data_IF_700274179156
#
_entry.id   IF_700274179156
#
_cell.length_a   1.000
_cell.length_b   1.000
_cell.length_c   1.000
_cell.angle_alpha   90.00
_cell.angle_beta   90.00
_cell.angle_gamma   90.00
#
_symmetry.space_group_name_H-M   'P 1'
#
loop_
_entity.id
_entity.type
_entity.pdbx_description
1 polymer ?
#
# COMPACT_ATOMS: atom_id res chain seq x y z
N UNK A 1 6.95 -12.16 -17.34
CA UNK A 1 7.36 -10.94 -17.90
C UNK A 1 6.91 -9.27 -17.73
N UNK A 2 7.83 -8.66 -17.03
CA UNK A 2 8.01 -7.89 -16.38
C UNK A 2 7.21 -6.48 -17.48
N UNK A 3 6.91 -5.85 -16.85
CA UNK A 3 6.30 -3.95 -17.60
C UNK A 3 6.52 -3.16 -16.74
N UNK A 4 6.88 -1.99 -17.59
CA UNK A 4 6.87 -1.17 -17.03
C UNK A 4 5.54 -0.01 -17.26
N UNK A 5 4.87 0.57 -15.90
CA UNK A 5 4.01 0.80 -15.83
C UNK A 5 4.07 2.31 -15.05
N UNK A 6 2.44 3.28 -15.29
CA UNK A 6 2.27 4.14 -13.92
C UNK A 6 1.43 3.73 -12.95
N UNK A 7 1.83 3.93 -12.02
CA UNK A 7 0.70 3.89 -10.81
C UNK A 7 -0.12 5.01 -10.04
N UNK A 8 -0.85 4.98 -10.09
CA UNK A 8 -2.03 5.79 -9.86
C UNK A 8 -2.84 5.37 -7.91
N UNK A 9 -1.95 6.31 -7.00
CA UNK A 9 -2.44 5.79 -5.58
C UNK A 9 -3.02 6.96 -5.01
N UNK A 10 -4.57 6.97 -4.39
CA UNK A 10 -5.04 7.74 -3.86
C UNK A 10 -5.85 7.35 -2.51
N UNK A 11 -5.86 7.98 -1.67
CA UNK A 11 -6.71 7.87 -0.56
C UNK A 11 -6.76 8.85 0.47
N UNK A 12 -7.95 8.73 1.87
CA UNK A 12 -7.17 9.35 2.66
C UNK A 12 -6.28 9.41 3.96
N UNK A 13 -5.84 10.05 4.50
CA UNK A 13 -4.77 9.73 5.68
C UNK A 13 -5.25 9.63 6.77
N UNK A 14 -4.71 8.47 7.18
CA UNK A 14 -5.33 7.65 8.80
C UNK A 14 -4.24 8.20 9.28
N UNK A 15 -4.09 9.26 10.38
CA UNK A 15 -2.83 9.61 11.08
C UNK A 15 -3.19 8.58 12.45
N UNK A 16 -2.37 7.16 11.99
CA UNK A 16 -1.89 6.18 13.09
C UNK A 16 -0.99 6.94 13.45
N UNK A 17 -0.69 7.76 14.60
CA UNK A 17 -0.06 8.44 14.89
C UNK A 17 -0.13 7.97 16.85
N UNK A 18 1.11 7.31 16.81
CA UNK A 18 1.03 6.94 17.98
C UNK A 18 0.98 6.49 19.30
N UNK A 19 -0.54 7.03 19.66
CA UNK A 19 -1.17 6.64 20.61
C UNK A 19 -2.95 6.11 20.61
N UNK A 20 -2.79 4.96 20.98
CA UNK A 20 -4.37 3.79 21.01
C UNK A 20 -4.77 4.63 21.80
N UNK A 21 -5.07 5.58 22.56
CA UNK A 21 -6.18 6.57 23.00
C UNK A 21 -6.52 7.37 22.45
N UNK A 22 -6.35 7.81 21.40
CA UNK A 22 -6.76 9.33 20.49
C UNK A 22 -7.70 8.55 19.89
N UNK A 23 -7.96 7.04 19.45
CA UNK A 23 -8.38 6.81 18.23
C UNK A 23 -8.18 7.45 16.93
N UNK A 24 -9.09 6.57 16.03
CA UNK A 24 -8.82 7.01 14.47
C UNK A 24 -9.03 8.54 14.40
N UNK A 25 -8.10 9.15 14.27
CA UNK A 25 -8.36 10.76 13.64
C UNK A 25 -8.12 10.03 11.99
N UNK A 26 -9.16 10.26 11.15
CA UNK A 26 -8.76 10.87 10.02
C UNK A 26 -8.38 12.02 9.62
N UNK A 27 -6.90 12.34 9.30
CA UNK A 27 -6.71 13.89 8.22
C UNK A 27 -7.48 14.18 7.42
N UNK A 28 -8.32 15.06 6.98
CA UNK A 28 -8.89 15.51 6.57
C UNK A 28 -7.96 15.43 4.41
N UNK A 29 -6.62 15.43 4.75
CA UNK A 29 -5.69 15.38 3.75
C UNK A 29 -5.55 14.14 2.85
N UNK A 30 -6.03 14.05 1.98
CA UNK A 30 -5.92 12.83 0.62
C UNK A 30 -4.18 12.80 0.46
N UNK A 31 -3.94 11.24 0.75
CA UNK A 31 -2.43 11.45 -0.10
C UNK A 31 -2.89 11.10 -1.78
N UNK A 32 -2.47 11.55 -2.58
CA UNK A 32 -2.73 11.57 -3.64
C UNK A 32 -1.05 11.59 -4.40
N UNK A 33 -0.97 10.16 -5.02
CA UNK A 33 0.79 9.59 -5.52
C UNK A 33 0.40 9.09 -7.08
N UNK A 34 1.15 9.79 -8.10
CA UNK A 34 1.34 9.68 -9.45
C UNK A 34 2.96 8.76 -9.62
N UNK A 35 3.61 7.38 -9.92
CA UNK A 35 4.82 7.14 -9.83
C UNK A 35 4.98 5.95 -10.33
N UNK A 36 6.08 5.94 -11.24
CA UNK A 36 6.63 4.72 -12.44
C UNK A 36 6.69 3.68 -11.46
N UNK A 37 6.20 2.56 -12.16
CA UNK A 37 6.56 0.76 -11.63
C UNK A 37 6.88 -0.30 -12.18
N UNK A 38 7.06 -1.33 -11.75
CA UNK A 38 7.18 -1.98 -12.84
C UNK A 38 6.23 -3.12 -12.03
N UNK A 39 5.32 -3.86 -12.81
CA UNK A 39 4.30 -4.84 -13.28
C UNK A 39 4.62 -6.13 -13.35
N UNK A 40 4.22 -6.89 -12.91
CA UNK A 40 4.28 -8.73 -12.93
C UNK A 40 3.40 -9.45 -12.53
N UNK A 41 2.76 -10.68 -13.12
CA UNK A 41 2.03 -11.57 -12.72
C UNK A 41 2.77 -12.99 -12.72
N UNK A 42 2.40 -13.27 -11.51
CA UNK A 42 3.30 -15.22 -11.13
C UNK A 42 2.38 -15.25 -10.18
N UNK A 43 2.35 -17.01 -10.50
CA UNK A 43 1.14 -18.03 -10.18
C UNK A 43 -0.56 -17.11 -9.95
N UNK A 44 -0.93 -16.43 -10.59
CA UNK A 44 -2.21 -15.79 -10.77
C UNK A 44 -2.15 -14.78 -10.01
N UNK A 45 -1.29 -14.32 -9.20
CA UNK A 45 -1.06 -12.97 -8.25
C UNK A 45 -0.27 -11.86 -9.09
N UNK A 46 -0.88 -10.80 -9.38
CA UNK A 46 -0.47 -9.64 -9.42
C UNK A 46 0.39 -8.57 -9.07
N UNK A 47 1.78 -7.94 -8.91
CA UNK A 47 2.63 -7.29 -8.27
C UNK A 47 2.95 -6.46 -8.61
N UNK A 48 2.62 -5.07 -7.77
CA UNK A 48 3.47 -3.52 -8.33
C UNK A 48 4.68 -3.18 -7.74
N UNK A 49 5.70 -2.98 -7.94
CA UNK A 49 6.98 -2.85 -7.25
C UNK A 49 7.08 -1.08 -7.93
N UNK A 50 7.20 -0.24 -6.94
CA UNK A 50 7.74 1.12 -6.73
C UNK A 50 8.85 1.47 -5.82
N UNK A 51 9.32 2.65 -5.74
CA UNK A 51 10.24 3.01 -4.99
C UNK A 51 9.74 4.22 -4.70
N UNK A 52 9.24 4.69 -2.89
CA UNK A 52 9.28 6.07 -2.36
C UNK A 52 10.29 6.53 -2.18
N UNK A 53 11.03 7.51 -2.38
CA UNK A 53 11.77 8.51 -1.78
C UNK A 53 10.94 9.78 -0.86
N UNK A 54 11.58 9.56 0.60
CA UNK A 54 11.06 10.72 1.56
C UNK A 54 12.15 11.90 1.14
N UNK A 55 11.73 13.10 1.40
CA UNK A 55 12.42 14.49 0.86
C UNK A 55 13.26 14.52 2.29
N UNK A 56 14.13 14.92 2.44
CA UNK A 56 15.17 14.66 3.62
C UNK A 56 15.97 13.78 4.11
N UNK A 57 15.52 12.45 3.76
CA UNK A 57 15.99 11.20 4.05
C UNK A 57 16.98 10.39 3.28
N UNK A 58 18.29 9.98 3.82
CA UNK A 58 18.67 8.97 3.02
C UNK A 58 18.39 7.88 2.84
N UNK A 59 17.79 7.41 1.70
CA UNK A 59 17.75 5.96 1.29
C UNK A 59 16.07 5.65 0.57
N UNK A 60 15.87 4.39 0.14
CA UNK A 60 14.32 4.17 -0.57
C UNK A 60 13.82 3.67 0.02
N UNK A 61 12.33 3.71 -0.03
CA UNK A 61 11.17 2.44 0.69
C UNK A 61 11.08 1.73 -0.91
N UNK A 62 10.84 0.54 -0.33
CA UNK A 62 10.50 -0.30 -1.61
C UNK A 62 9.29 -0.43 -1.05
N UNK A 63 8.03 -0.54 -2.11
CA UNK A 63 7.00 -0.63 -2.12
C UNK A 63 6.64 -1.89 -2.75
N UNK A 64 5.56 -2.65 -2.24
CA UNK A 64 5.46 -3.72 -3.18
C UNK A 64 4.23 -4.24 -2.81
N UNK A 65 2.99 -4.21 -3.70
CA UNK A 65 1.55 -4.16 -3.93
C UNK A 65 1.45 -5.43 -4.68
N UNK A 66 0.77 -6.45 -3.64
CA UNK A 66 0.27 -7.76 -4.21
C UNK A 66 -1.46 -8.04 -4.14
N UNK A 67 -2.03 -8.33 -5.10
CA UNK A 67 -3.53 -8.37 -5.42
C UNK A 67 -3.78 -10.29 -5.39
N UNK A 68 -4.21 -10.55 -4.85
CA UNK A 68 -4.39 -12.48 -5.13
C UNK A 68 -5.94 -12.63 -5.34
N UNK A 69 -6.19 -12.24 -6.49
CA UNK A 69 -8.02 -12.88 -6.92
C UNK A 69 -8.53 -11.41 -6.94
N UNK A 70 -9.56 -11.47 -6.07
CA UNK A 70 -10.52 -9.89 -5.90
C UNK A 70 -11.00 -10.13 -4.77
N UNK A 71 -10.31 -10.44 -3.48
CA UNK A 71 -10.69 -10.09 -2.24
C UNK A 71 -9.65 -10.07 -1.37
N UNK A 72 -8.19 -9.92 -1.88
CA UNK A 72 -6.59 -9.86 -0.93
C UNK A 72 -5.89 -8.96 -1.47
N UNK A 73 -5.36 -8.01 -0.81
CA UNK A 73 -4.85 -7.03 -0.92
C UNK A 73 -3.63 -7.02 -0.31
N UNK A 74 -2.49 -6.99 -0.32
CA UNK A 74 -0.87 -6.39 0.29
C UNK A 74 -0.42 -5.41 -0.12
N UNK A 75 -0.01 -4.69 0.99
CA UNK A 75 1.05 -3.43 1.09
C UNK A 75 2.20 -4.18 1.35
N UNK A 76 3.32 -3.94 1.04
CA UNK A 76 4.41 -4.40 2.24
C UNK A 76 5.09 -3.10 1.52
N UNK A 77 5.93 -2.38 2.80
CA UNK A 77 7.06 -1.65 2.40
C UNK A 77 8.70 -2.44 3.18
N UNK A 78 9.95 -1.94 2.76
CA UNK A 78 10.79 -2.41 3.08
C UNK A 78 12.04 -1.52 2.92
N UNK A 79 13.18 -0.95 4.02
CA UNK A 79 13.95 -0.34 3.13
C UNK A 79 14.06 0.79 4.72
N UNK A 80 14.11 2.12 4.64
CA UNK A 80 14.24 3.19 5.66
C UNK A 80 13.05 2.84 6.53
N UNK A 81 11.98 2.32 6.29
CA UNK A 81 10.64 2.45 7.11
C UNK A 81 10.28 0.88 6.51
N UNK A 82 9.75 -0.46 7.13
CA UNK A 82 8.99 -1.52 6.96
C UNK A 82 7.98 -2.01 7.61
N UNK A 83 6.51 -2.11 6.59
CA UNK A 83 5.66 -2.12 7.36
C UNK A 83 4.61 -3.78 6.24
N UNK A 84 3.84 -4.16 6.65
CA UNK A 84 3.04 -5.30 5.97
C UNK A 84 1.74 -5.06 6.33
N UNK A 85 1.05 -4.81 5.29
CA UNK A 85 -0.22 -4.19 5.76
C UNK A 85 -1.52 -5.31 4.84
N UNK A 86 -2.37 -5.97 5.14
CA UNK A 86 -3.17 -7.02 4.76
C UNK A 86 -4.65 -6.32 4.70
N UNK A 87 -5.59 -6.15 3.66
CA UNK A 87 -6.55 -5.97 3.56
C UNK A 87 -7.58 -7.33 2.68
N UNK A 88 -8.42 -7.91 3.34
CA UNK A 88 -8.92 -8.63 3.51
C UNK A 88 -10.73 -8.39 2.66
N UNK A 89 -11.37 -8.27 1.70
CA UNK A 89 -12.43 -8.72 1.62
C UNK A 89 -13.59 -9.22 2.48
N UNK A 90 -14.03 -8.81 3.17
CA UNK A 90 -15.30 -9.03 4.69
C UNK A 90 -16.25 -9.66 3.83
N UNK A 91 -16.53 -11.15 3.92
CA UNK A 91 -17.69 -11.40 3.83
C UNK A 91 -19.17 -10.85 4.28
N UNK A 92 -20.43 -10.59 3.75
CA UNK A 92 -21.58 -9.81 4.55
C UNK A 92 -22.10 -10.78 5.45
N UNK A 93 -22.15 -12.55 5.62
CA UNK A 93 -22.10 -12.96 6.21
C UNK A 93 -21.59 -12.98 7.80
N UNK A 94 -20.76 -11.90 8.49
CA UNK A 94 -20.60 -12.10 9.37
C UNK A 94 -20.55 -10.56 10.39
N UNK A 95 -21.57 -10.83 10.17
CA UNK A 95 -22.27 -9.03 10.78
C UNK A 95 -23.46 -9.55 11.33
N UNK A 96 -23.02 -10.12 12.62
CA UNK A 96 -24.57 -10.71 13.77
C UNK A 96 -25.21 -9.55 14.17
#
# INVERSE_FOLDING_TARGET
>A
MTKDVLVSISGKHIDIMDDPARGYEVGEDGIEVVTPANYYCRNGKHYILYDEVLEGMAGTIKNKIKITGTDCLEIMKSGVTSSHMVFEKIKKSDIL
#
